data_IF_828646792364
#
_entry.id   IF_828646792364
#
_cell.length_a   1.000
_cell.length_b   1.000
_cell.length_c   1.000
_cell.angle_alpha   90.00
_cell.angle_beta   90.00
_cell.angle_gamma   90.00
#
_symmetry.space_group_name_H-M   'P 1'
#
loop_
_entity.id
_entity.type
_entity.pdbx_description
1 polymer ?
#
# COMPACT_ATOMS: atom_id res chain seq x y z
N UNK A 1 0.37 -3.62 -6.47
CA UNK A 1 0.43 -4.64 -7.21
C UNK A 1 -0.30 -5.73 -6.69
N UNK A 2 -1.20 -6.63 -6.66
CA UNK A 2 -1.79 -8.02 -6.44
C UNK A 2 -0.69 -8.79 -7.08
N UNK A 3 -0.58 -9.99 -6.60
CA UNK A 3 -0.13 -11.30 -7.16
C UNK A 3 0.14 -11.84 -8.12
N UNK A 4 -1.41 -12.27 -8.63
CA UNK A 4 -2.22 -12.68 -9.99
C UNK A 4 -2.22 -11.88 -11.51
N UNK A 5 -2.14 -12.95 -12.09
CA UNK A 5 -2.22 -12.62 -13.61
C UNK A 5 -3.28 -12.40 -14.08
N UNK A 6 -4.15 -12.42 -13.38
CA UNK A 6 -5.48 -12.41 -14.35
C UNK A 6 -6.14 -13.86 -14.52
N UNK A 7 -6.22 -14.09 -15.92
CA UNK A 7 -6.84 -15.50 -16.02
C UNK A 7 -6.44 -16.50 -15.84
N UNK A 8 -4.77 -16.24 -15.50
CA UNK A 8 -3.65 -17.34 -15.28
C UNK A 8 -3.58 -17.68 -14.02
N UNK A 9 -4.28 -16.61 -13.08
CA UNK A 9 -4.45 -17.09 -11.77
C UNK A 9 -2.97 -16.50 -11.04
N UNK A 10 -2.75 -17.62 -10.07
CA UNK A 10 -1.51 -17.32 -8.94
C UNK A 10 -0.33 -17.61 -9.70
N UNK A 11 -0.17 -19.01 -10.50
CA UNK A 11 1.04 -19.35 -11.10
C UNK A 11 1.64 -18.60 -11.46
N UNK A 12 3.57 -18.64 -11.08
CA UNK A 12 4.00 -17.59 -11.28
C UNK A 12 4.51 -17.82 -12.89
N UNK A 13 4.75 -17.10 -13.75
CA UNK A 13 5.26 -16.94 -15.15
C UNK A 13 6.39 -15.70 -15.78
N UNK A 14 7.16 -15.70 -15.77
CA UNK A 14 8.09 -14.98 -15.38
C UNK A 14 7.81 -13.74 -16.58
N UNK A 15 7.14 -14.45 -17.74
CA UNK A 15 6.68 -13.39 -18.95
C UNK A 15 5.53 -12.83 -19.21
N UNK A 16 4.81 -13.82 -17.94
CA UNK A 16 3.53 -12.13 -17.89
C UNK A 16 3.76 -11.27 -16.74
N UNK A 17 4.33 -11.46 -15.72
CA UNK A 17 5.33 -10.25 -15.01
C UNK A 17 5.98 -9.74 -15.72
N UNK A 18 7.03 -9.91 -16.70
CA UNK A 18 7.64 -9.04 -17.88
C UNK A 18 6.81 -8.04 -18.35
N UNK A 19 5.74 -8.98 -18.86
CA UNK A 19 4.99 -8.36 -19.52
C UNK A 19 4.13 -6.78 -19.07
N UNK A 20 3.51 -6.95 -17.61
CA UNK A 20 3.01 -6.33 -16.25
C UNK A 20 4.07 -4.92 -16.46
N UNK A 21 5.19 -5.31 -16.17
CA UNK A 21 5.82 -4.12 -15.97
C UNK A 21 6.73 -3.70 -17.25
N UNK A 22 6.97 -3.96 -17.94
CA UNK A 22 6.99 -3.47 -19.12
C UNK A 22 5.90 -2.15 -19.07
N UNK A 23 4.20 -2.48 -18.96
CA UNK A 23 3.21 -1.35 -19.29
C UNK A 23 3.12 -0.78 -18.19
N UNK A 24 4.15 -1.10 -16.79
CA UNK A 24 4.05 -0.30 -15.55
C UNK A 24 4.83 1.39 -16.41
N UNK A 25 6.33 0.43 -17.12
CA UNK A 25 7.65 1.52 -17.43
C UNK A 25 7.09 2.51 -18.74
N UNK A 26 5.97 1.92 -19.49
CA UNK A 26 5.48 2.74 -20.73
C UNK A 26 4.78 3.73 -19.92
N UNK A 27 4.15 3.49 -18.74
CA UNK A 27 2.81 4.08 -18.12
C UNK A 27 3.66 5.62 -17.49
N UNK A 28 5.49 5.48 -17.41
CA UNK A 28 5.93 6.13 -16.47
C UNK A 28 6.68 5.61 -14.98
N UNK A 29 6.38 4.23 -14.77
CA UNK A 29 6.64 3.89 -13.04
C UNK A 29 8.00 3.57 -13.39
N UNK A 30 8.65 4.11 -11.95
CA UNK A 30 10.00 3.74 -11.58
C UNK A 30 9.46 2.76 -10.45
N UNK A 31 8.51 2.50 -9.65
CA UNK A 31 8.73 1.87 -8.76
C UNK A 31 7.24 0.78 -7.91
N UNK A 32 7.56 0.06 -7.93
CA UNK A 32 6.25 -1.21 -7.45
C UNK A 32 6.20 -1.14 -5.87
N UNK A 33 5.13 -1.15 -4.87
CA UNK A 33 4.96 -1.27 -3.82
C UNK A 33 4.16 -3.29 -4.34
N UNK A 34 4.51 -3.96 -3.31
CA UNK A 34 4.34 -5.43 -3.49
C UNK A 34 2.94 -5.70 -2.49
N UNK A 35 1.48 -5.05 -2.78
CA UNK A 35 0.77 -5.18 -1.71
C UNK A 35 0.02 -6.78 -1.83
N UNK A 36 -0.16 -6.98 -0.76
CA UNK A 36 0.26 -6.87 0.61
C UNK A 36 1.19 -7.93 1.16
N UNK A 37 2.09 -8.68 0.07
CA UNK A 37 2.33 -9.59 0.35
C UNK A 37 4.07 -10.07 -0.21
N UNK A 38 4.97 -11.31 0.54
CA UNK A 38 6.22 -10.63 -0.47
C UNK A 38 6.14 -11.35 -1.99
N UNK A 39 6.87 -10.30 -2.84
CA UNK A 39 6.85 -11.09 -4.04
C UNK A 39 6.60 -12.20 -4.69
N UNK A 40 5.42 -12.41 -5.73
CA UNK A 40 4.95 -13.40 -6.08
C UNK A 40 5.92 -14.75 -6.50
N UNK A 41 6.85 -14.41 -6.84
CA UNK A 41 8.28 -15.31 -6.66
C UNK A 41 9.56 -14.61 -6.65
N UNK A 42 10.95 -15.01 -6.13
CA UNK A 42 12.36 -14.44 -6.29
C UNK A 42 12.43 -13.95 -7.80
N UNK A 43 12.15 -14.29 -8.75
CA UNK A 43 12.40 -13.47 -10.08
C UNK A 43 11.82 -12.88 -10.29
N UNK A 44 10.70 -12.13 -9.40
CA UNK A 44 10.13 -11.12 -9.73
C UNK A 44 10.71 -10.00 -9.15
N UNK A 45 11.65 -10.19 -8.21
CA UNK A 45 12.75 -8.94 -7.83
C UNK A 45 13.82 -8.90 -9.12
N UNK A 46 14.44 -10.19 -9.40
CA UNK A 46 14.90 -10.05 -10.18
C UNK A 46 15.19 -8.97 -11.87
N UNK A 47 13.58 -9.31 -12.21
CA UNK A 47 12.45 -8.58 -13.18
C UNK A 47 13.36 -7.14 -12.59
N UNK A 48 12.68 -6.41 -11.51
CA UNK A 48 12.71 -5.32 -11.04
C UNK A 48 14.51 -4.90 -11.10
N UNK A 49 15.21 -5.49 -10.97
CA UNK A 49 16.56 -5.36 -10.72
C UNK A 49 17.14 -5.07 -11.84
N UNK A 50 16.93 -6.33 -13.07
CA UNK A 50 17.25 -6.38 -14.59
C UNK A 50 16.59 -4.73 -15.15
N UNK A 51 15.40 -4.72 -15.00
CA UNK A 51 14.41 -2.98 -15.44
C UNK A 51 14.44 -2.02 -14.42
N UNK A 52 15.50 -2.24 -13.53
CA UNK A 52 15.28 -0.67 -13.01
C UNK A 52 14.63 -0.21 -12.57
N UNK A 53 13.38 -0.79 -12.06
CA UNK A 53 12.02 -0.55 -11.12
C UNK A 53 12.56 -0.78 -9.67
N UNK A 54 12.49 0.21 -8.66
CA UNK A 54 12.28 0.30 -7.21
C UNK A 54 11.33 -0.38 -6.66
N UNK A 55 11.82 -1.65 -5.44
CA UNK A 55 10.88 -2.21 -5.12
C UNK A 55 10.92 -2.05 -3.71
N UNK A 56 9.09 -1.65 -2.82
CA UNK A 56 8.92 -1.57 -1.50
C UNK A 56 8.19 -3.49 -1.74
N UNK A 57 8.86 -4.13 -0.77
CA UNK A 57 8.80 -5.43 -0.24
C UNK A 57 7.86 -5.65 1.04
N UNK A 58 6.64 -5.71 1.08
CA UNK A 58 5.92 -6.20 2.22
C UNK A 58 4.86 -7.16 2.42
N UNK A 59 5.36 -7.45 4.21
CA UNK A 59 5.22 -8.84 4.99
C UNK A 59 4.04 -8.88 5.06
N UNK A 60 2.72 -8.04 5.67
CA UNK A 60 1.94 -8.44 6.41
C UNK A 60 0.49 -7.43 5.79
N UNK A 61 -0.60 -8.22 6.18
CA UNK A 61 -1.62 -7.50 5.49
C UNK A 61 -2.37 -7.28 6.77
N UNK A 62 -2.01 -7.89 7.81
CA UNK A 62 -3.00 -7.86 9.10
C UNK A 62 -1.43 -8.55 10.10
N UNK A 63 -1.78 -7.44 11.96
CA UNK A 63 -1.19 -8.54 12.54
C UNK A 63 -2.01 -9.36 13.30
N UNK A 64 -2.06 -9.04 14.71
CA UNK A 64 -2.58 -9.43 15.77
C UNK A 64 -4.28 -9.41 15.97
N UNK A 65 -4.70 -8.17 15.48
CA UNK A 65 -6.15 -7.95 15.15
C UNK A 65 -6.40 -8.44 13.61
N UNK A 66 -7.05 -9.46 13.23
CA UNK A 66 -7.39 -9.71 12.09
C UNK A 66 -8.66 -9.09 11.04
N UNK A 67 -8.69 -8.58 10.11
CA UNK A 67 -9.39 -8.22 9.29
C UNK A 67 -10.32 -9.05 8.55
N UNK A 68 -9.74 -10.59 8.17
CA UNK A 68 -10.65 -11.62 8.04
C UNK A 68 -10.37 -12.80 8.99
N UNK A 69 -11.62 -13.51 8.84
CA UNK A 69 -11.79 -14.61 9.83
C UNK A 69 -10.56 -15.61 9.65
N UNK A 70 -9.80 -16.34 8.37
CA UNK A 70 -9.05 -17.13 8.27
C UNK A 70 -7.75 -16.50 8.08
N UNK A 71 -7.60 -14.82 8.62
CA UNK A 71 -6.17 -14.33 8.31
C UNK A 71 -5.36 -14.59 8.97
N UNK A 72 -4.20 -13.89 8.30
CA UNK A 72 -2.25 -14.21 9.31
C UNK A 72 -2.76 -13.77 10.29
N UNK A 73 -3.22 -13.23 11.51
CA UNK A 73 -3.74 -13.09 12.66
C UNK A 73 -4.00 -14.16 13.46
N UNK A 74 -4.61 -15.23 12.70
CA UNK A 74 -4.41 -16.76 13.64
C UNK A 74 -3.16 -17.32 14.03
N UNK A 75 -2.03 -16.64 13.00
CA UNK A 75 -0.73 -17.26 12.60
C UNK A 75 0.15 -16.30 13.35
N UNK A 76 -0.12 -14.97 13.67
CA UNK A 76 1.12 -14.21 13.83
C UNK A 76 2.22 -14.66 15.04
N UNK A 77 1.04 -14.56 16.30
CA UNK A 77 2.47 -14.80 17.22
C UNK A 77 3.27 -16.38 16.93
N UNK A 78 3.12 -16.96 16.38
CA UNK A 78 3.95 -18.00 15.62
C UNK A 78 4.94 -18.21 14.74
N UNK A 79 4.45 -17.33 13.69
CA UNK A 79 5.15 -17.21 12.57
C UNK A 79 5.76 -15.71 12.06
N UNK A 80 5.20 -14.90 12.59
CA UNK A 80 5.47 -13.40 12.06
C UNK A 80 6.93 -13.07 12.25
N UNK A 81 7.89 -13.50 13.03
CA UNK A 81 9.63 -13.07 13.08
C UNK A 81 9.79 -14.31 12.26
N UNK A 82 9.70 -15.70 11.51
CA UNK A 82 10.26 -15.99 11.01
C UNK A 82 9.54 -15.99 9.52
N UNK A 83 8.56 -15.79 9.17
CA UNK A 83 8.11 -14.65 8.03
C UNK A 83 8.81 -13.63 7.58
N UNK A 84 9.02 -12.61 8.14
CA UNK A 84 9.53 -11.26 8.29
C UNK A 84 11.41 -12.16 7.85
N UNK A 85 11.58 -12.60 8.80
CA UNK A 85 13.28 -13.24 8.91
C UNK A 85 13.08 -13.23 7.44
N UNK A 86 12.46 -14.30 7.24
CA UNK A 86 12.71 -15.29 5.97
C UNK A 86 12.47 -14.27 4.89
N UNK A 87 11.76 -13.53 4.48
CA UNK A 87 11.22 -12.44 3.13
C UNK A 87 12.45 -11.51 3.44
N UNK A 88 13.49 -10.98 4.78
CA UNK A 88 14.38 -10.23 4.91
C UNK A 88 16.04 -10.87 4.12
N UNK A 89 15.86 -12.15 4.86
CA UNK A 89 16.80 -13.09 4.36
C UNK A 89 16.97 -13.33 3.37
N UNK A 90 15.93 -13.71 2.63
CA UNK A 90 15.86 -13.59 0.92
C UNK A 90 16.37 -13.07 -0.12
N UNK A 91 15.63 -11.72 0.29
CA UNK A 91 15.49 -10.51 -0.75
C UNK A 91 16.53 -9.29 -0.54
N UNK A 92 17.35 -9.57 0.81
CA UNK A 92 18.35 -8.49 1.23
C UNK A 92 19.19 -7.56 -0.19
N UNK A 93 19.57 -8.92 -0.94
CA UNK A 93 20.40 -8.39 -1.98
C UNK A 93 20.24 -8.23 -3.29
N UNK A 94 19.27 -7.97 -3.18
CA UNK A 94 18.43 -7.18 -4.30
C UNK A 94 18.68 -5.70 -4.23
N UNK A 95 19.34 -5.10 -5.56
CA UNK A 95 19.05 -3.47 -5.60
C UNK A 95 18.08 -3.00 -5.97
N UNK A 96 16.50 -3.44 -6.18
CA UNK A 96 15.51 -2.91 -6.39
C UNK A 96 14.54 -2.45 -5.30
N UNK A 97 15.04 -3.18 -4.00
CA UNK A 97 14.17 -2.97 -2.63
C UNK A 97 15.00 -1.68 -2.00
N UNK A 98 14.20 -1.01 -1.63
CA UNK A 98 14.71 0.53 -0.96
C UNK A 98 13.59 0.35 0.07
N UNK A 99 12.90 -0.67 0.47
CA UNK A 99 11.93 -0.33 1.81
C UNK A 99 11.50 -1.70 2.10
N UNK A 100 11.37 -2.17 3.58
CA UNK A 100 10.73 -3.17 3.93
C UNK A 100 9.31 -2.66 4.58
N UNK A 101 8.41 -2.92 3.96
CA UNK A 101 7.00 -2.59 4.22
C UNK A 101 6.97 -3.63 5.56
N UNK A 102 6.59 -3.31 6.91
CA UNK A 102 6.14 -4.37 7.85
C UNK A 102 4.71 -4.79 8.39
N UNK A 103 3.76 -4.03 7.48
CA UNK A 103 2.37 -4.09 7.80
C UNK A 103 1.78 -2.75 6.32
N UNK A 104 0.37 -3.71 5.97
CA UNK A 104 -1.10 -2.42 5.63
C UNK A 104 -2.03 -2.25 6.22
N UNK A 105 -2.41 -1.29 6.57
CA UNK A 105 -3.46 -0.94 7.13
C UNK A 105 -4.23 -1.72 8.14
N UNK A 106 -3.17 -1.84 9.41
CA UNK A 106 -3.26 -2.88 10.95
C UNK A 106 -4.05 -2.16 11.21
N UNK A 107 -5.13 -2.86 11.89
CA UNK A 107 -5.98 -2.88 13.08
C UNK A 107 -5.51 -2.19 14.24
N UNK A 108 -4.42 -2.74 14.80
CA UNK A 108 -3.48 -1.74 15.77
C UNK A 108 -3.55 -0.80 15.89
N UNK A 109 -3.71 0.05 14.44
CA UNK A 109 -3.27 1.81 14.70
C UNK A 109 -4.77 2.31 15.33
N UNK A 110 -6.00 1.43 15.08
CA UNK A 110 -7.45 2.07 16.17
C UNK A 110 -7.10 2.04 17.81
N UNK A 111 -6.28 0.99 18.42
CA UNK A 111 -6.03 0.84 19.59
C UNK A 111 -4.63 1.68 20.49
N UNK A 112 -4.12 2.33 19.13
CA UNK A 112 -2.71 2.59 18.95
C UNK A 112 -1.32 1.48 19.36
N UNK A 113 -1.63 0.79 18.99
CA UNK A 113 -0.86 -0.42 19.17
C UNK A 113 -0.09 -0.73 20.47
N UNK A 114 -1.48 -1.72 21.08
CA UNK A 114 -1.05 -1.49 22.77
C UNK A 114 0.03 -3.12 22.90
N UNK A 115 0.21 -3.68 22.12
CA UNK A 115 0.90 -4.83 22.16
C UNK A 115 2.35 -4.08 21.50
N UNK A 116 2.53 -2.94 21.30
CA UNK A 116 3.97 -2.42 20.89
C UNK A 116 4.81 -3.26 19.60
N UNK A 117 3.85 -3.27 18.46
CA UNK A 117 3.70 -4.84 16.99
C UNK A 117 4.85 -3.60 16.34
N UNK A 118 4.66 -2.92 16.18
CA UNK A 118 5.75 -1.76 15.12
C UNK A 118 6.56 -1.74 15.64
N UNK A 119 7.17 -1.59 16.86
CA UNK A 119 8.76 -1.80 17.18
C UNK A 119 9.15 -3.13 17.27
N UNK A 120 8.52 -4.01 17.58
CA UNK A 120 8.89 -5.22 17.58
C UNK A 120 9.08 -5.86 16.48
N UNK A 121 8.37 -5.65 15.32
CA UNK A 121 8.50 -5.65 13.98
C UNK A 121 9.53 -5.00 13.18
N UNK A 122 9.71 -3.95 13.62
CA UNK A 122 10.79 -2.73 13.06
C UNK A 122 12.13 -3.35 13.81
N UNK A 123 12.06 -3.70 15.00
CA UNK A 123 13.89 -4.39 15.44
C UNK A 123 14.06 -5.60 14.36
N UNK A 124 12.91 -6.58 14.53
CA UNK A 124 13.45 -7.69 13.61
C UNK A 124 14.07 -7.49 12.08
N UNK A 125 13.80 -5.77 11.53
CA UNK A 125 14.04 -5.74 10.35
C UNK A 125 15.34 -5.18 10.67
N UNK A 126 15.53 -4.36 11.74
CA UNK A 126 16.79 -3.50 12.19
C UNK A 126 17.78 -4.66 12.83
N UNK A 127 17.81 -5.83 12.91
CA UNK A 127 18.42 -7.11 13.61
C UNK A 127 19.00 -7.67 12.25
N UNK A 128 18.10 -7.51 10.70
CA UNK A 128 18.45 -8.03 10.16
C UNK A 128 19.08 -7.62 8.69
N UNK A 129 18.89 -5.81 8.37
CA UNK A 129 19.05 -5.23 7.20
C UNK A 129 18.95 -3.85 7.96
N UNK A 130 19.99 -3.35 8.08
CA UNK A 130 19.79 -1.63 8.12
C UNK A 130 20.36 -0.80 7.45
N UNK A 131 20.47 -1.53 6.13
CA UNK A 131 20.95 -0.84 4.74
C UNK A 131 19.83 -0.32 3.98
N UNK A 132 18.85 -0.73 4.35
CA UNK A 132 17.27 -0.14 3.63
C UNK A 132 16.37 0.29 5.07
N UNK A 133 15.20 1.40 4.33
CA UNK A 133 14.24 1.82 5.49
C UNK A 133 13.01 0.89 5.68
N UNK A 134 12.73 1.02 6.82
CA UNK A 134 11.73 -0.22 7.83
C UNK A 134 10.38 1.36 7.32
N UNK A 135 8.96 0.52 6.47
CA UNK A 135 8.04 1.61 6.27
C UNK A 135 6.76 0.55 7.06
N UNK A 136 5.28 1.39 7.27
CA UNK A 136 4.13 0.49 7.06
C UNK A 136 3.13 1.77 6.57
N UNK A 137 2.00 0.98 5.60
CA UNK A 137 1.08 2.29 5.15
C UNK A 137 0.02 2.16 6.47
N UNK A 138 -0.28 3.13 7.08
CA UNK A 138 -1.03 4.14 7.79
C UNK A 138 -2.60 4.60 7.29
N UNK A 139 -3.62 4.15 7.24
CA UNK A 139 -4.91 4.64 6.93
C UNK A 139 -5.52 5.62 8.03
N UNK A 140 -5.22 5.00 9.13
CA UNK A 140 -5.50 6.04 10.54
C UNK A 140 -4.30 6.73 10.63
N UNK A 141 -4.00 7.77 9.51
CA UNK A 141 -2.62 8.76 9.84
C UNK A 141 -2.78 9.32 11.35
N UNK A 142 -4.00 10.07 12.11
CA UNK A 142 -3.78 10.75 13.04
C UNK A 142 -3.35 10.30 14.22
N UNK A 143 -4.07 8.55 14.55
CA UNK A 143 -3.74 7.61 15.16
C UNK A 143 -2.41 7.24 15.30
N UNK A 144 -1.56 6.99 14.07
CA UNK A 144 -0.51 6.36 13.70
C UNK A 144 0.72 7.57 14.02
N UNK A 145 -0.01 8.91 14.25
CA UNK A 145 1.10 10.06 14.23
C UNK A 145 0.74 10.28 16.18
N UNK A 146 -0.34 10.17 16.64
CA UNK A 146 -0.36 10.10 17.94
C UNK A 146 -0.13 9.35 18.76
N UNK A 147 0.51 7.92 18.31
CA UNK A 147 0.85 6.45 19.03
C UNK A 147 2.51 6.21 19.04
N UNK A 148 2.77 7.57 17.87
CA UNK A 148 3.91 7.27 17.81
C UNK A 148 4.12 5.94 16.89
N UNK A 149 3.32 5.41 16.24
CA UNK A 149 3.24 4.03 15.22
C UNK A 149 4.75 4.94 14.55
N UNK A 150 4.07 5.91 13.39
CA UNK A 150 4.57 6.44 12.49
C UNK A 150 6.10 7.11 12.56
N UNK A 151 6.34 7.56 13.71
CA UNK A 151 8.05 7.33 14.07
C UNK A 151 8.49 6.66 14.39
N UNK A 152 8.16 5.34 14.82
CA UNK A 152 8.73 4.31 14.92
C UNK A 152 9.19 3.23 13.73
N UNK A 153 8.84 3.55 12.54
CA UNK A 153 9.37 3.62 11.20
C UNK A 153 10.45 4.38 10.48
N UNK A 154 11.41 4.06 10.03
CA UNK A 154 12.03 5.30 9.05
C UNK A 154 11.47 6.00 8.15
N UNK A 155 10.47 5.57 7.42
CA UNK A 155 9.65 6.27 6.60
C UNK A 155 7.97 5.73 6.76
N UNK A 156 7.22 6.46 7.05
CA UNK A 156 5.63 6.32 7.63
C UNK A 156 5.00 6.68 5.96
N UNK A 157 3.95 5.77 5.77
CA UNK A 157 3.18 5.43 4.33
C UNK A 157 1.91 5.73 4.55
N UNK A 158 1.58 6.82 4.11
CA UNK A 158 -0.33 7.51 4.52
C UNK A 158 -1.26 6.96 3.57
N UNK A 159 -1.94 6.36 4.09
CA UNK A 159 -3.10 5.50 2.30
C UNK A 159 -4.10 6.53 2.64
N UNK A 160 -4.26 7.14 1.16
CA UNK A 160 -5.17 8.04 1.27
C UNK A 160 -5.65 9.36 1.86
N UNK A 161 -4.38 9.76 1.93
CA UNK A 161 -4.64 11.58 2.50
C UNK A 161 -3.96 12.16 1.78
N UNK A 162 -4.04 12.43 0.22
CA UNK A 162 -4.04 13.48 -0.43
C UNK A 162 -4.65 14.96 -0.23
N UNK A 163 -4.31 16.19 0.00
CA UNK A 163 -4.75 17.32 -0.05
C UNK A 163 -5.26 17.77 1.33
N UNK A 164 -5.56 16.38 2.47
CA UNK A 164 -5.85 16.95 3.71
C UNK A 164 -4.44 16.86 4.75
N UNK A 165 -3.79 15.92 4.83
CA UNK A 165 -3.19 16.31 6.10
C UNK A 165 -1.62 16.28 5.94
N UNK A 166 -0.86 15.88 4.40
CA UNK A 166 0.59 16.01 4.07
C UNK A 166 1.25 17.73 4.58
N UNK A 167 0.63 18.43 4.93
CA UNK A 167 1.11 20.20 5.13
C UNK A 167 1.23 19.50 6.47
N UNK A 168 0.18 18.91 7.19
CA UNK A 168 0.02 19.53 8.28
C UNK A 168 1.56 18.70 8.94
N UNK A 169 1.10 17.74 8.46
CA UNK A 169 2.42 16.62 9.20
C UNK A 169 3.68 17.41 8.83
N UNK A 170 3.96 18.36 7.88
CA UNK A 170 5.20 18.68 7.27
C UNK A 170 5.35 20.10 8.68
N UNK A 171 4.47 20.90 8.74
CA UNK A 171 4.40 21.56 9.89
C UNK A 171 5.14 20.83 11.14
N UNK A 172 4.33 20.15 11.36
CA UNK A 172 3.91 19.53 13.24
C UNK A 172 5.28 18.39 13.16
N UNK A 173 5.51 17.31 12.02
CA UNK A 173 6.60 16.65 12.41
C UNK A 173 7.23 16.78 11.31
N UNK A 174 8.71 17.92 11.07
CA UNK A 174 9.23 18.68 9.99
C UNK A 174 10.26 17.48 9.65
N UNK A 175 10.78 16.45 11.13
CA UNK A 175 12.05 15.47 10.87
C UNK A 175 11.06 13.87 10.30
N UNK A 176 9.56 13.75 10.51
CA UNK A 176 9.02 12.70 9.64
C UNK A 176 9.26 12.67 8.38
N UNK A 177 10.44 11.20 8.30
CA UNK A 177 10.00 11.16 6.69
C UNK A 177 8.47 10.40 6.19
N UNK A 178 8.33 10.94 5.08
CA UNK A 178 6.85 10.57 4.45
C UNK A 178 7.03 10.70 3.44
N UNK A 179 5.45 9.31 2.64
CA UNK A 179 5.18 8.96 1.28
C UNK A 179 4.10 8.90 1.51
N UNK A 180 3.31 8.56 0.52
CA UNK A 180 1.97 7.94 0.05
C UNK A 180 2.07 6.79 -0.26
N UNK A 181 1.71 6.00 0.42
CA UNK A 181 1.88 4.41 0.20
C UNK A 181 0.82 3.66 -0.25
N UNK A 182 -0.09 4.28 -0.55
CA UNK A 182 -1.68 4.22 -1.49
C UNK A 182 -2.58 4.85 -1.36
N UNK A 183 -3.11 5.27 -3.32
CA UNK A 183 -3.26 6.72 -3.53
C UNK A 183 -4.23 6.47 -4.56
N UNK A 184 -5.60 7.44 -5.10
CA UNK A 184 -6.68 6.92 -5.88
C UNK A 184 -7.47 6.54 -5.04
N UNK A 185 -7.58 4.79 -5.75
CA UNK A 185 -9.04 4.54 -5.48
C UNK A 185 -10.29 5.04 -6.69
N UNK A 186 -9.94 5.67 -7.73
CA UNK A 186 -10.91 6.07 -8.83
C UNK A 186 -11.26 4.35 -9.44
N UNK A 187 -12.77 4.24 -9.62
CA UNK A 187 -12.89 3.12 -10.15
C UNK A 187 -13.44 3.34 -11.75
N UNK A 188 -13.00 2.38 -12.98
CA UNK A 188 -13.33 2.55 -14.15
C UNK A 188 -13.71 1.16 -14.99
N UNK A 189 -13.79 1.32 -16.03
CA UNK A 189 -14.47 0.26 -16.92
C UNK A 189 -14.06 0.47 -18.03
N UNK A 190 -13.22 -0.25 -18.48
CA UNK A 190 -12.40 0.04 -19.95
C UNK A 190 -12.81 0.49 -21.18
N UNK A 191 -13.54 1.18 -21.93
CA UNK A 191 -13.98 1.93 -22.60
C UNK A 191 -15.84 1.77 -22.22
N UNK A 192 -15.74 2.21 -21.03
CA UNK A 192 -16.97 2.66 -20.47
C UNK A 192 -17.40 4.27 -20.44
N UNK A 193 -18.25 4.92 -20.92
CA UNK A 193 -18.05 6.52 -20.96
C UNK A 193 -19.65 6.95 -20.74
N UNK A 194 -19.77 7.97 -19.83
CA UNK A 194 -20.89 8.10 -18.88
C UNK A 194 -21.50 9.44 -19.22
N UNK A 195 -22.17 10.10 -19.90
CA UNK A 195 -22.70 11.45 -20.42
C UNK A 195 -23.98 11.73 -20.10
N UNK A 196 -23.98 13.01 -19.54
CA UNK A 196 -23.22 14.16 -19.45
C UNK A 196 -22.06 13.44 -18.21
N UNK A 197 -20.90 14.65 -18.29
CA UNK A 197 -19.56 13.90 -17.59
C UNK A 197 -20.36 14.83 -16.04
N UNK A 198 -21.16 14.19 -14.98
CA UNK A 198 -20.75 14.53 -13.56
C UNK A 198 -19.58 14.64 -12.93
N UNK A 199 -19.15 15.83 -12.57
CA UNK A 199 -17.81 15.50 -11.20
C UNK A 199 -18.70 15.42 -10.31
N UNK A 200 -17.70 14.25 -9.18
CA UNK A 200 -18.10 14.20 -7.73
C UNK A 200 -17.45 15.24 -6.85
N UNK A 201 -18.94 16.51 -6.52
CA UNK A 201 -18.34 17.74 -6.13
C UNK A 201 -18.57 17.41 -4.55
N UNK A 202 -19.24 16.58 -4.05
CA UNK A 202 -19.71 16.09 -2.82
C UNK A 202 -19.07 15.38 -1.97
N UNK A 203 -18.42 16.03 -0.94
CA UNK A 203 -17.58 15.02 0.34
C UNK A 203 -18.12 15.22 1.53
N UNK A 204 -17.67 13.67 2.41
CA UNK A 204 -18.48 13.93 3.57
C UNK A 204 -16.93 14.42 4.16
N UNK A 205 -16.84 14.77 5.74
CA UNK A 205 -15.71 15.18 6.33
C UNK A 205 -14.34 14.52 6.56
N UNK A 206 -14.30 13.15 5.85
CA UNK A 206 -13.18 12.25 5.32
C UNK A 206 -12.60 12.81 3.59
N UNK A 207 -12.96 13.63 3.19
CA UNK A 207 -12.93 13.75 1.99
C UNK A 207 -13.66 12.64 1.27
N UNK A 208 -14.28 11.89 1.40
CA UNK A 208 -14.77 10.87 0.74
C UNK A 208 -16.24 11.07 -0.24
N UNK A 209 -16.22 11.00 -1.21
CA UNK A 209 -17.38 10.82 -2.53
C UNK A 209 -18.60 10.43 -1.18
N UNK A 210 -19.89 11.46 -1.53
CA UNK A 210 -21.11 11.13 -0.96
C UNK A 210 -21.85 10.34 -1.77
N UNK A 211 -21.48 10.44 -3.35
CA UNK A 211 -22.27 10.22 -4.18
C UNK A 211 -22.33 8.88 -4.40
N UNK A 212 -23.26 7.75 -4.19
CA UNK A 212 -23.07 6.01 -4.31
C UNK A 212 -24.08 6.47 -5.36
N UNK A 213 -24.63 6.97 -6.47
CA UNK A 213 -25.41 6.79 -7.69
C UNK A 213 -24.29 5.59 -8.66
N UNK A 214 -25.00 4.23 -8.62
CA UNK A 214 -24.62 3.18 -9.72
C UNK A 214 -25.31 3.93 -11.41
N UNK A 215 -24.47 3.96 -12.51
CA UNK A 215 -24.92 3.74 -13.83
C UNK A 215 -26.23 2.88 -13.93
N UNK A 216 -26.75 2.69 -14.33
CA UNK A 216 -27.86 1.58 -15.20
C UNK A 216 -27.42 0.40 -14.95
N UNK A 217 -26.28 0.46 -16.15
CA UNK A 217 -25.28 -1.08 -16.36
C UNK A 217 -24.75 -1.56 -15.36
N UNK A 218 -24.22 -0.93 -14.07
CA UNK A 218 -23.92 -1.71 -13.03
C UNK A 218 -22.09 -1.12 -13.23
N UNK A 219 -21.84 -0.21 -14.37
CA UNK A 219 -20.67 0.10 -14.55
C UNK A 219 -19.78 1.89 -14.40
N UNK A 220 -18.91 2.01 -13.40
CA UNK A 220 -17.93 3.14 -13.81
C UNK A 220 -17.63 3.63 -14.83
N UNK A 221 -17.91 5.26 -14.84
CA UNK A 221 -17.29 5.56 -16.16
C UNK A 221 -15.91 6.49 -15.90
N UNK A 222 -14.97 6.46 -17.17
CA UNK A 222 -13.75 6.35 -17.54
C UNK A 222 -13.02 7.94 -16.88
N UNK A 223 -14.11 9.09 -16.43
CA UNK A 223 -13.77 10.20 -16.09
C UNK A 223 -13.28 10.46 -14.70
N UNK A 224 -12.83 9.53 -13.58
CA UNK A 224 -12.65 9.37 -12.67
C UNK A 224 -13.33 9.93 -11.26
N UNK A 225 -14.73 9.43 -11.68
CA UNK A 225 -15.67 10.53 -11.01
C UNK A 225 -16.72 9.31 -10.15
N UNK A 226 -16.29 8.17 -10.66
CA UNK A 226 -16.92 6.82 -9.11
C UNK A 226 -15.31 6.47 -8.62
N UNK A 227 -15.53 6.33 -7.16
CA UNK A 227 -14.65 5.80 -6.29
C UNK A 227 -15.05 4.80 -5.03
N UNK A 228 -14.12 4.38 -4.52
CA UNK A 228 -14.15 3.76 -3.33
C UNK A 228 -14.20 4.33 -2.43
N UNK A 229 -14.99 3.91 -1.15
CA UNK A 229 -15.16 5.17 -0.22
C UNK A 229 -14.16 5.39 0.71
N UNK A 230 -12.94 4.61 0.66
CA UNK A 230 -11.68 5.58 1.36
C UNK A 230 -10.43 6.25 0.33
N UNK A 231 -11.26 5.83 -1.03
CA UNK A 231 -10.44 7.24 -1.77
C UNK A 231 -10.92 8.04 -2.60
N UNK A 232 -9.20 8.72 -2.89
CA UNK A 232 -9.72 10.27 -3.07
C UNK A 232 -9.17 10.25 -4.77
N UNK A 233 -10.39 11.58 -5.31
CA UNK A 233 -10.53 11.29 -6.20
C UNK A 233 -9.02 12.72 -6.74
N UNK A 234 -8.64 12.97 -8.17
CA UNK A 234 -8.01 14.10 -8.35
C UNK A 234 -8.42 15.26 -9.07
N UNK A 235 -9.78 15.24 -8.55
CA UNK A 235 -10.51 16.90 -8.97
C UNK A 235 -10.76 17.14 -7.90
N UNK A 236 -10.76 17.32 -6.72
CA UNK A 236 -11.32 18.00 -5.39
C UNK A 236 -11.26 19.25 -5.34
N UNK A 237 -11.94 20.21 -4.88
CA UNK A 237 -12.25 21.62 -5.61
C UNK A 237 -10.98 21.97 -4.38
N UNK A 238 -9.95 22.48 -4.95
CA UNK A 238 -9.08 23.80 -3.90
C UNK A 238 -10.14 24.59 -3.62
#
# INVERSE_FOLDING_TARGET
MHHDFGPVGAAFHKELFVRQMKKMKDMGVNAIRFSHNPPPAPEALDICDEMGILAIDEAFDEWQLGKVLNGYSKQFDLWAKKDLSDMILRDRNHPSIVMWSIGNEIMEQYQHDPNNITAYLNDIVKTLDTTRATTAGFNSANNALESGMAATVDVAGFNYKPGGIYHKIREHYPNLKFYASETGGALSTRNSYKFPVVFDTLQNKRGTSVNTELYADGQPGNYENTNVPWGVMHHTKN
#
